data_IF_837343980981
#
_entry.id   IF_837343980981
#
_cell.length_a   1.000
_cell.length_b   1.000
_cell.length_c   1.000
_cell.angle_alpha   90.00
_cell.angle_beta   90.00
_cell.angle_gamma   90.00
#
_symmetry.space_group_name_H-M   'P 1'
#
loop_
_entity.id
_entity.type
_entity.pdbx_description
1 polymer ?
#
# COMPACT_ATOMS: atom_id res chain seq x y z
N UNK A 1 -3.34 10.46 23.95
CA UNK A 1 -3.95 9.87 22.51
C UNK A 1 -2.88 11.28 21.60
N UNK A 2 -2.15 11.04 20.98
CA UNK A 2 -1.61 12.29 20.00
C UNK A 2 -0.51 11.21 19.11
N UNK A 3 -0.60 11.90 17.39
CA UNK A 3 0.34 11.06 16.78
C UNK A 3 0.26 9.70 15.77
N UNK A 4 -1.19 9.14 16.03
CA UNK A 4 -1.42 8.09 15.57
C UNK A 4 -2.70 8.38 13.83
N UNK A 5 -2.78 9.81 14.02
CA UNK A 5 -3.37 10.81 12.60
C UNK A 5 -2.90 10.61 11.54
N UNK A 6 -1.15 11.54 11.88
CA UNK A 6 -0.25 12.09 10.69
C UNK A 6 -0.06 11.01 9.48
N UNK A 7 0.35 9.62 10.21
CA UNK A 7 0.53 8.51 9.26
C UNK A 7 -0.19 8.06 8.16
N UNK A 8 -0.80 8.29 8.81
CA UNK A 8 -2.25 7.83 7.72
C UNK A 8 -2.89 8.45 6.89
N UNK A 9 -3.31 9.38 7.14
CA UNK A 9 -3.11 10.93 6.24
C UNK A 9 -1.95 11.09 5.24
N UNK A 10 -1.18 10.63 6.01
CA UNK A 10 0.27 11.21 5.12
C UNK A 10 0.16 10.09 3.69
N UNK A 11 -0.01 8.94 4.07
CA UNK A 11 -0.32 7.45 3.55
C UNK A 11 -1.48 7.70 2.30
N UNK A 12 -2.54 8.06 2.90
CA UNK A 12 -3.58 8.74 2.01
C UNK A 12 -2.99 9.88 0.86
N UNK A 13 -2.37 10.86 1.41
CA UNK A 13 -2.27 11.87 0.60
C UNK A 13 -0.66 11.65 -0.23
N UNK A 14 -0.12 10.82 0.02
CA UNK A 14 0.90 10.18 -1.18
C UNK A 14 -0.11 9.20 -2.11
N UNK A 15 -0.69 8.65 -1.71
CA UNK A 15 -1.47 7.73 -2.78
C UNK A 15 -2.59 8.42 -3.30
N UNK A 16 -3.52 9.65 -3.05
CA UNK A 16 -3.40 10.61 -4.25
C UNK A 16 -2.58 11.21 -5.11
N UNK A 17 -1.34 11.19 -4.22
CA UNK A 17 -0.55 12.19 -5.70
C UNK A 17 -0.31 11.17 -6.45
N UNK A 18 0.58 10.03 -6.36
CA UNK A 18 0.51 8.60 -7.14
C UNK A 18 -0.37 8.77 -8.27
N UNK A 19 -1.98 8.53 -8.03
CA UNK A 19 -2.46 8.50 -8.75
C UNK A 19 -3.23 9.36 -9.30
N UNK A 20 -2.64 10.92 -9.58
CA UNK A 20 -3.20 12.03 -9.71
C UNK A 20 -3.38 12.21 -11.28
N UNK A 21 -4.22 12.36 -12.26
CA UNK A 21 -4.30 12.05 -13.56
C UNK A 21 -3.21 13.12 -14.65
N UNK A 22 -2.73 13.93 -13.87
CA UNK A 22 -1.97 15.20 -14.73
C UNK A 22 -0.72 14.91 -14.44
N UNK A 23 -0.44 14.27 -13.09
CA UNK A 23 0.50 14.55 -12.44
C UNK A 23 1.43 12.86 -11.89
N UNK A 24 0.96 12.02 -11.82
CA UNK A 24 0.76 11.17 -11.02
C UNK A 24 1.83 10.06 -11.89
N UNK A 25 2.06 8.71 -10.88
CA UNK A 25 3.05 8.32 -11.29
C UNK A 25 2.39 7.12 -12.62
N UNK A 26 2.93 6.90 -13.58
CA UNK A 26 2.50 6.44 -14.67
C UNK A 26 2.29 4.56 -14.70
N UNK A 27 2.70 4.16 -13.83
CA UNK A 27 2.63 3.04 -13.72
C UNK A 27 1.15 2.74 -12.22
N UNK A 28 1.47 3.64 -11.10
CA UNK A 28 -0.40 3.57 -10.23
C UNK A 28 -0.95 3.60 -11.37
N UNK A 29 -1.37 5.02 -12.31
CA UNK A 29 -2.60 5.34 -13.17
C UNK A 29 -3.02 4.19 -13.85
N UNK A 30 -2.10 3.05 -14.36
CA UNK A 30 -2.55 1.91 -15.07
C UNK A 30 -3.18 0.94 -14.40
N UNK A 31 -3.06 1.07 -12.87
CA UNK A 31 -3.27 -0.31 -12.29
C UNK A 31 -5.42 -0.20 -11.85
N UNK A 32 -5.67 -1.46 -12.01
CA UNK A 32 -6.96 -1.24 -11.47
C UNK A 32 -7.16 -2.27 -10.52
N UNK A 33 -8.76 -2.57 -9.81
CA UNK A 33 -8.84 -3.51 -8.49
C UNK A 33 -8.16 -4.93 -9.35
N UNK A 34 -8.35 -5.27 -10.17
CA UNK A 34 -8.26 -6.87 -10.62
C UNK A 34 -6.56 -7.02 -10.90
N UNK A 35 -6.30 -5.83 -11.38
CA UNK A 35 -4.57 -5.83 -11.69
C UNK A 35 -3.59 -6.20 -10.66
N UNK A 36 -4.38 -5.43 -8.91
CA UNK A 36 -3.87 -4.99 -8.02
C UNK A 36 -4.01 -6.38 -7.44
N UNK A 37 -4.62 -7.52 -7.66
CA UNK A 37 -5.09 -8.84 -6.93
C UNK A 37 -4.16 -9.63 -6.44
N UNK A 38 -3.34 -9.96 -7.78
CA UNK A 38 -1.95 -11.01 -7.50
C UNK A 38 -1.24 -10.30 -6.46
N UNK A 39 -0.89 -8.91 -6.47
CA UNK A 39 -0.14 -8.46 -5.24
C UNK A 39 0.04 -8.55 -4.46
N UNK A 40 -1.84 -8.10 -3.97
CA UNK A 40 -2.45 -8.07 -2.46
C UNK A 40 -2.44 -9.77 -2.08
N UNK A 41 -2.42 -11.08 -2.71
CA UNK A 41 -2.30 -12.11 -2.21
C UNK A 41 -0.63 -12.63 -2.13
N UNK A 42 0.36 -11.88 -2.86
CA UNK A 42 1.88 -12.06 -2.62
C UNK A 42 1.63 -11.38 -1.10
N UNK A 43 1.35 -10.55 -0.92
CA UNK A 43 1.51 -9.40 0.49
C UNK A 43 0.50 -10.27 1.87
N UNK A 44 -0.33 -10.72 1.71
CA UNK A 44 -0.94 -11.63 2.64
C UNK A 44 -0.02 -12.93 2.72
N UNK A 45 1.04 -13.54 1.85
CA UNK A 45 1.79 -14.58 2.02
C UNK A 45 3.19 -14.53 2.61
N UNK A 46 3.39 -12.87 2.43
CA UNK A 46 4.56 -12.33 3.08
C UNK A 46 4.35 -11.89 4.28
N UNK A 47 3.00 -11.55 4.89
CA UNK A 47 2.10 -11.69 6.29
C UNK A 47 2.26 -12.82 6.91
N UNK A 48 2.09 -14.09 6.63
CA UNK A 48 1.87 -15.44 7.11
C UNK A 48 3.38 -15.63 7.38
N UNK A 49 4.38 -15.61 6.39
CA UNK A 49 5.17 -16.23 6.57
C UNK A 49 6.17 -15.25 8.00
N UNK A 50 6.03 -14.11 7.88
CA UNK A 50 6.50 -13.48 8.97
C UNK A 50 5.68 -13.88 10.22
N UNK A 51 4.81 -14.13 10.71
CA UNK A 51 3.88 -14.84 11.51
C UNK A 51 4.47 -15.82 11.96
N UNK A 52 4.63 -16.90 10.36
CA UNK A 52 5.23 -18.36 11.48
C UNK A 52 6.54 -18.19 11.83
N UNK A 53 7.74 -17.03 11.52
CA UNK A 53 8.58 -16.89 11.90
C UNK A 53 9.25 -16.24 13.08
N UNK A 54 7.95 -15.58 14.04
CA UNK A 54 8.04 -14.67 14.74
C UNK A 54 8.95 -13.58 14.43
N UNK A 55 8.91 -13.23 13.12
CA UNK A 55 9.85 -11.99 12.92
C UNK A 55 9.32 -10.78 12.83
N UNK A 56 9.35 -10.11 14.01
CA UNK A 56 8.29 -8.67 14.49
C UNK A 56 8.93 -7.45 14.31
N UNK A 57 10.42 -7.45 14.14
CA UNK A 57 10.72 -6.12 14.22
C UNK A 57 10.65 -4.84 13.59
#
# INVERSE_FOLDING_TARGET
MANTDNKLQDLLYLMKRLRDPETGCPWDLKQSFASIVPFTLEEVYEVVDTIEREDYA
#
